data_IF_210646485937
#
_entry.id   IF_210646485937
#
_cell.length_a   1.000
_cell.length_b   1.000
_cell.length_c   1.000
_cell.angle_alpha   90.00
_cell.angle_beta   90.00
_cell.angle_gamma   90.00
#
_symmetry.space_group_name_H-M   'P 1'
#
loop_
_entity.id
_entity.type
_entity.pdbx_description
1 polymer ?
#
# COMPACT_ATOMS: atom_id res chain seq x y z
N UNK A 1 3.73 2.67 -13.06
CA UNK A 1 5.11 2.63 -13.16
C UNK A 1 5.96 1.10 -12.13
N UNK A 2 6.83 0.86 -13.31
CA UNK A 2 7.03 -0.51 -12.60
C UNK A 2 8.53 -0.53 -11.62
N UNK A 3 8.17 -0.77 -10.51
CA UNK A 3 9.67 -0.76 -9.58
C UNK A 3 10.79 -2.34 -9.91
N UNK A 4 10.43 -3.44 -10.57
CA UNK A 4 10.20 -4.75 -10.92
C UNK A 4 10.70 -4.53 -12.51
N UNK A 5 12.26 -5.52 -12.38
CA UNK A 5 12.47 -5.76 -13.92
C UNK A 5 12.63 -7.41 -13.91
N UNK A 6 11.63 -7.89 -14.39
CA UNK A 6 11.27 -9.46 -14.45
C UNK A 6 10.77 -9.58 -12.91
N UNK A 7 10.88 -11.01 -12.66
CA UNK A 7 10.28 -12.38 -11.92
C UNK A 7 10.35 -11.64 -10.38
N UNK A 8 11.91 -11.25 -10.34
CA UNK A 8 12.39 -11.23 -8.72
C UNK A 8 13.07 -10.02 -8.60
N UNK A 9 13.84 -9.16 -9.59
CA UNK A 9 14.79 -8.34 -9.56
C UNK A 9 14.19 -7.02 -9.55
N UNK A 10 14.40 -6.05 -8.79
CA UNK A 10 14.06 -4.79 -8.70
C UNK A 10 14.74 -4.33 -9.92
N UNK A 11 14.17 -3.15 -10.62
CA UNK A 11 15.12 -2.18 -11.46
C UNK A 11 16.22 -1.18 -10.74
N UNK A 12 17.17 -1.06 -10.61
CA UNK A 12 18.69 -0.39 -10.38
C UNK A 12 18.14 0.65 -10.07
N UNK A 13 16.92 1.17 -10.50
CA UNK A 13 16.59 2.42 -10.05
C UNK A 13 15.48 2.29 -9.11
N UNK A 14 15.24 1.73 -8.61
CA UNK A 14 14.22 1.89 -7.26
C UNK A 14 14.88 1.19 -5.98
N UNK A 15 14.94 1.81 -5.59
CA UNK A 15 15.41 1.39 -4.18
C UNK A 15 14.76 1.44 -3.01
N UNK A 16 14.25 0.42 -2.11
CA UNK A 16 13.39 0.81 -1.42
C UNK A 16 13.46 0.32 0.21
N UNK A 17 13.05 1.00 1.40
CA UNK A 17 12.75 0.72 2.31
C UNK A 17 11.47 -0.20 2.82
N UNK A 18 11.55 -1.34 3.50
CA UNK A 18 10.37 -2.07 4.02
C UNK A 18 10.23 -1.99 5.37
N UNK A 19 8.91 -1.87 5.91
CA UNK A 19 8.71 -2.08 7.02
C UNK A 19 8.87 -3.51 7.42
N UNK A 20 9.67 -3.85 8.79
CA UNK A 20 10.13 -4.77 8.91
C UNK A 20 9.99 -5.48 9.88
N UNK A 21 9.04 -4.78 11.09
CA UNK A 21 8.34 -5.11 12.49
C UNK A 21 7.36 -4.23 13.03
N UNK A 22 6.06 -4.66 13.41
CA UNK A 22 5.40 -3.42 14.43
C UNK A 22 6.14 -3.15 15.54
N UNK A 23 7.20 -1.98 15.86
CA UNK A 23 7.83 -1.69 16.92
C UNK A 23 6.55 -1.38 18.33
N UNK A 24 6.16 -0.51 17.54
CA UNK A 24 4.96 0.31 18.58
C UNK A 24 3.88 0.25 17.87
N UNK A 25 2.34 0.05 18.57
CA UNK A 25 1.34 0.39 18.31
C UNK A 25 0.52 0.86 19.62
N UNK A 26 -0.32 1.77 19.17
CA UNK A 26 -1.29 2.97 19.82
C UNK A 26 -2.75 2.92 19.55
N UNK A 27 -2.99 2.96 20.34
CA UNK A 27 -4.89 3.24 20.28
C UNK A 27 -5.06 4.65 19.55
N UNK A 28 -5.69 5.08 19.17
CA UNK A 28 -6.10 6.30 18.32
C UNK A 28 -6.94 6.37 17.90
N UNK A 29 -8.05 7.60 18.31
CA UNK A 29 -9.46 7.84 18.05
C UNK A 29 -9.76 7.05 16.35
N UNK A 30 -10.50 5.91 16.66
CA UNK A 30 -11.76 5.01 15.59
C UNK A 30 -10.16 4.37 15.32
N UNK A 31 -9.29 4.08 15.84
CA UNK A 31 -8.08 2.58 15.04
C UNK A 31 -7.14 2.98 16.11
N UNK A 32 -5.58 2.31 15.36
CA UNK A 32 -4.95 1.98 15.61
C UNK A 32 -3.64 2.45 15.31
N UNK A 33 -2.32 2.83 15.50
CA UNK A 33 -1.45 3.77 14.60
C UNK A 33 -0.15 2.76 14.83
N UNK A 34 0.58 2.13 13.90
CA UNK A 34 1.98 1.29 13.90
C UNK A 34 2.92 1.88 13.66
N UNK A 35 4.19 1.92 13.95
CA UNK A 35 5.54 2.16 13.89
C UNK A 35 6.65 0.90 13.55
N UNK A 36 6.57 1.48 12.05
CA UNK A 36 7.11 0.34 11.76
C UNK A 36 8.61 0.37 11.40
N UNK A 37 9.37 0.20 12.09
CA UNK A 37 11.14 0.28 11.35
C UNK A 37 11.37 -0.83 10.41
N UNK A 38 12.52 -0.22 9.83
CA UNK A 38 12.87 -1.44 8.28
C UNK A 38 13.88 -1.97 8.57
N UNK A 39 14.15 -2.11 9.93
CA UNK A 39 15.01 -3.00 10.16
C UNK A 39 14.42 -3.69 11.57
N UNK A 40 15.18 -5.16 12.19
CA UNK A 40 14.92 -5.20 13.62
C UNK A 40 15.36 -4.60 14.09
N UNK A 41 14.94 -3.90 15.34
CA UNK A 41 15.45 -3.48 16.85
C UNK A 41 15.87 -4.49 17.91
N UNK A 42 17.03 -4.87 17.78
CA UNK A 42 16.86 -6.12 19.41
C UNK A 42 17.73 -5.24 20.04
N UNK A 43 18.79 -3.97 20.19
CA UNK A 43 18.90 -3.21 20.90
C UNK A 43 18.83 -1.65 20.48
N UNK A 44 19.43 -0.95 21.62
CA UNK A 44 19.89 0.26 21.83
C UNK A 44 20.36 0.84 20.48
N UNK A 45 21.65 0.38 19.79
CA UNK A 45 22.31 0.47 18.84
C UNK A 45 21.08 0.37 17.69
N UNK A 46 20.56 -0.48 16.98
CA UNK A 46 19.86 -0.76 15.79
C UNK A 46 18.88 0.53 15.72
N UNK A 47 18.30 1.60 16.87
CA UNK A 47 17.51 2.58 16.55
C UNK A 47 18.42 4.14 16.06
N UNK A 48 20.01 3.87 15.92
CA UNK A 48 20.52 4.88 15.16
C UNK A 48 20.45 4.84 13.39
N UNK A 49 20.03 5.93 13.48
CA UNK A 49 19.77 5.80 11.54
C UNK A 49 18.76 4.98 11.04
N UNK A 50 17.64 4.55 11.75
CA UNK A 50 16.76 3.37 11.35
C UNK A 50 15.53 4.21 10.97
N UNK A 51 15.07 4.19 9.52
CA UNK A 51 13.82 4.77 9.43
C UNK A 51 12.95 4.08 9.51
N UNK A 52 11.82 4.96 9.71
CA UNK A 52 10.30 3.90 10.30
C UNK A 52 9.48 4.40 9.06
N UNK A 53 7.98 3.76 8.92
CA UNK A 53 7.33 3.79 8.18
C UNK A 53 6.30 3.71 9.12
N UNK A 54 5.15 4.61 9.56
CA UNK A 54 4.08 4.72 9.90
C UNK A 54 3.13 4.58 10.11
N UNK A 55 2.20 3.79 9.96
CA UNK A 55 0.59 3.37 9.37
C UNK A 55 -0.36 3.03 10.37
N UNK A 56 -1.20 3.90 9.93
CA UNK A 56 -2.65 4.14 11.13
C UNK A 56 -3.73 3.00 9.66
N UNK A 57 -4.32 2.35 10.64
CA UNK A 57 -5.23 1.65 10.16
C UNK A 57 -6.95 2.06 11.24
N UNK A 58 -7.66 2.94 10.50
CA UNK A 58 -8.83 3.59 11.22
C UNK A 58 -10.24 2.96 10.45
N UNK A 59 -10.93 2.39 11.23
CA UNK A 59 -12.79 2.59 10.94
C UNK A 59 -13.45 3.48 10.21
N UNK A 60 -13.50 3.25 8.78
CA UNK A 60 -14.40 4.49 8.52
C UNK A 60 -16.00 4.08 7.83
N UNK A 61 -15.68 3.17 8.21
CA UNK A 61 -17.78 2.44 8.44
C UNK A 61 -17.31 0.97 8.62
N UNK A 62 -18.60 0.21 9.06
CA UNK A 62 -18.64 -1.45 9.11
C UNK A 62 -17.66 -2.19 8.30
N UNK A 63 -17.65 -1.91 7.24
CA UNK A 63 -16.96 -2.66 6.16
C UNK A 63 -16.42 -1.88 5.81
N UNK A 64 -15.54 -0.89 6.28
CA UNK A 64 -14.24 -0.04 5.41
C UNK A 64 -13.62 0.52 6.65
N UNK A 65 -12.43 -0.21 6.16
CA UNK A 65 -11.01 0.22 6.95
C UNK A 65 -9.85 0.93 6.22
N UNK A 66 -9.88 2.26 6.66
CA UNK A 66 -8.69 3.43 5.96
C UNK A 66 -7.23 2.69 6.10
N UNK A 67 -6.46 2.57 5.58
CA UNK A 67 -5.11 2.68 5.46
C UNK A 67 -3.93 3.68 5.22
N UNK A 68 -3.80 4.32 6.01
CA UNK A 68 -2.66 5.41 5.80
C UNK A 68 -1.18 5.18 6.09
N UNK A 69 -0.43 5.36 5.10
CA UNK A 69 1.14 5.42 5.40
C UNK A 69 2.14 6.26 5.01
N UNK A 70 2.98 6.37 5.63
CA UNK A 70 3.82 7.60 5.48
C UNK A 70 5.14 7.20 6.03
N UNK A 71 6.55 7.52 5.45
CA UNK A 71 7.90 7.66 5.71
C UNK A 71 8.10 9.09 6.61
N UNK A 72 7.38 9.94 6.04
CA UNK A 72 7.70 11.63 6.49
C UNK A 72 6.59 12.01 6.50
N UNK A 73 6.20 12.65 7.93
CA UNK A 73 5.03 13.48 7.40
C UNK A 73 4.62 15.35 7.38
N UNK A 74 5.80 15.72 7.05
CA UNK A 74 6.30 17.41 7.18
C UNK A 74 5.48 17.40 5.56
N UNK A 75 5.66 16.64 4.51
CA UNK A 75 4.68 17.25 3.23
C UNK A 75 3.21 17.43 3.38
N UNK A 76 2.86 18.84 2.97
CA UNK A 76 1.98 19.54 2.73
C UNK A 76 1.32 19.16 1.55
N UNK A 77 0.55 18.47 1.61
CA UNK A 77 -0.15 17.86 0.17
C UNK A 77 -1.35 18.74 -0.16
N UNK A 78 -1.23 19.34 -1.71
CA UNK A 78 -1.87 20.65 -1.92
C UNK A 78 -2.85 20.07 -2.68
N UNK A 79 -3.23 18.75 -3.11
CA UNK A 79 -3.82 17.76 -4.42
C UNK A 79 -5.26 18.11 -3.67
N UNK A 80 -6.03 17.82 -4.86
CA UNK A 80 -7.30 18.16 -4.79
C UNK A 80 -7.74 17.03 -3.56
N UNK A 81 -8.98 17.12 -3.28
CA UNK A 81 -9.67 15.44 -2.00
C UNK A 81 -10.33 15.26 -2.71
N UNK A 82 -10.64 13.93 -2.36
CA UNK A 82 -11.84 13.15 -3.33
C UNK A 82 -12.80 13.61 -1.52
N UNK A 83 -14.11 14.05 -1.99
CA UNK A 83 -15.86 14.14 -1.00
C UNK A 83 -15.51 12.78 -0.58
N UNK A 84 -15.23 12.73 0.37
CA UNK A 84 -15.75 10.97 1.42
C UNK A 84 -16.86 11.50 2.13
N UNK A 85 -17.76 10.57 2.32
CA UNK A 85 -19.04 10.35 3.11
C UNK A 85 -18.88 8.99 4.02
N UNK A 86 -17.55 9.21 5.24
CA UNK A 86 -17.28 8.50 6.04
C UNK A 86 -18.36 8.37 7.16
N UNK A 87 -18.82 7.87 8.03
CA UNK A 87 -19.51 7.47 8.71
C UNK A 87 -18.54 6.82 9.92
N UNK A 88 -17.73 7.56 10.66
CA UNK A 88 -16.77 7.10 11.51
C UNK A 88 -17.02 6.73 12.53
N UNK A 89 -16.59 4.94 12.38
CA UNK A 89 -17.43 4.49 14.20
C UNK A 89 -16.26 3.91 15.13
N UNK A 90 -16.51 3.51 16.34
CA UNK A 90 -15.41 3.34 17.29
C UNK A 90 -14.73 1.64 16.95
N UNK A 91 -14.10 1.22 16.63
CA UNK A 91 -13.78 -0.33 16.29
C UNK A 91 -13.46 -0.93 17.90
N UNK A 92 -13.38 -2.23 17.62
CA UNK A 92 -12.22 -2.43 18.70
C UNK A 92 -11.08 -3.03 18.40
N UNK A 93 -10.00 -2.67 19.26
CA UNK A 93 -8.90 -2.78 19.18
C UNK A 93 -8.33 -3.58 20.27
N UNK A 94 -7.60 -4.78 19.32
CA UNK A 94 -6.55 -5.17 20.74
C UNK A 94 -5.37 -5.56 20.42
N UNK A 95 -4.38 -5.09 21.23
CA UNK A 95 -3.10 -5.06 20.90
C UNK A 95 -2.11 -6.29 22.08
N UNK A 96 -1.86 -7.17 20.91
CA UNK A 96 -0.56 -7.82 22.48
C UNK A 96 0.73 -8.02 21.79
N UNK A 97 2.08 -8.26 22.62
CA UNK A 97 3.09 -8.32 22.06
C UNK A 97 3.67 -9.11 20.44
N UNK A 98 2.41 -9.90 20.07
CA UNK A 98 2.93 -10.47 18.81
C UNK A 98 2.11 -10.28 17.23
N UNK A 99 0.57 -9.54 17.99
CA UNK A 99 -0.20 -9.23 16.99
C UNK A 99 -1.02 -7.81 17.40
N UNK A 100 -1.56 -7.05 16.69
CA UNK A 100 -2.48 -6.10 16.93
C UNK A 100 -4.30 -6.43 15.61
N UNK A 101 -5.31 -5.94 16.32
CA UNK A 101 -6.12 -6.54 15.52
C UNK A 101 -7.17 -5.42 15.85
N UNK A 102 -7.53 -5.09 14.88
CA UNK A 102 -8.74 -3.89 14.61
C UNK A 102 -9.93 -4.94 14.15
N UNK A 103 -11.10 -4.50 14.68
CA UNK A 103 -12.29 -4.94 14.06
C UNK A 103 -13.66 -4.39 14.38
N UNK A 104 -14.37 -4.02 13.18
CA UNK A 104 -15.15 -2.78 12.80
C UNK A 104 -16.35 -3.61 12.83
N UNK A 105 -16.70 -5.48 13.40
CA UNK A 105 -17.81 -6.32 13.47
C UNK A 105 -17.96 -6.62 11.95
N UNK A 106 -17.62 -6.18 10.80
CA UNK A 106 -17.39 -6.64 9.64
C UNK A 106 -16.59 -7.03 8.69
N UNK A 107 -15.63 -5.95 8.92
CA UNK A 107 -14.12 -6.06 8.38
C UNK A 107 -13.13 -5.95 9.23
N UNK A 108 -12.12 -6.58 9.44
CA UNK A 108 -11.53 -6.97 10.22
C UNK A 108 -9.43 -6.83 9.88
N UNK A 109 -9.14 -6.12 10.71
CA UNK A 109 -7.57 -6.00 9.87
C UNK A 109 -6.63 -6.60 11.14
N UNK A 110 -5.92 -7.59 10.77
CA UNK A 110 -4.57 -8.14 12.01
C UNK A 110 -2.83 -7.98 11.23
N UNK A 111 -2.54 -7.72 11.98
CA UNK A 111 -0.99 -7.13 12.04
C UNK A 111 -0.11 -7.88 12.94
N UNK A 112 0.47 -8.62 12.11
CA UNK A 112 1.42 -9.11 12.79
C UNK A 112 2.79 -8.24 13.03
N UNK A 113 3.29 -8.42 13.90
CA UNK A 113 3.90 -7.31 14.94
C UNK A 113 5.36 -7.71 14.45
N UNK A 114 5.93 -9.05 14.57
CA UNK A 114 6.81 -9.84 14.76
C UNK A 114 7.52 -9.52 13.39
N UNK A 115 6.67 -9.77 11.91
CA UNK A 115 7.70 -9.64 10.74
C UNK A 115 6.30 -8.93 10.12
N UNK A 116 6.40 -7.04 10.18
CA UNK A 116 5.60 -6.53 9.69
C UNK A 116 4.31 -7.18 8.50
N UNK A 117 3.61 -7.58 8.50
CA UNK A 117 2.45 -7.49 7.25
C UNK A 117 0.71 -7.42 8.26
N UNK A 118 0.47 -7.33 7.50
CA UNK A 118 -1.21 -7.51 7.92
C UNK A 118 -2.40 -7.62 7.16
N UNK A 119 -3.33 -8.58 7.81
CA UNK A 119 -4.49 -8.87 6.37
C UNK A 119 -6.04 -8.46 6.95
N UNK A 120 -6.72 -8.61 5.51
CA UNK A 120 -7.86 -8.52 6.19
C UNK A 120 -8.83 -9.26 5.70
N UNK A 121 -9.72 -9.64 6.81
CA UNK A 121 -10.69 -10.51 7.24
C UNK A 121 -12.03 -9.92 7.35
N UNK A 122 -13.17 -11.19 6.78
CA UNK A 122 -13.92 -10.87 6.63
C UNK A 122 -14.88 -12.64 6.81
N UNK A 123 -16.02 -12.55 7.52
CA UNK A 123 -16.76 -13.39 7.60
C UNK A 123 -15.99 -15.11 7.68
N UNK A 124 -14.95 -14.89 8.86
CA UNK A 124 -13.82 -15.75 9.25
C UNK A 124 -12.98 -16.60 7.84
N UNK A 125 -12.68 -15.52 6.65
CA UNK A 125 -11.83 -15.94 5.36
C UNK A 125 -10.89 -14.42 5.22
N UNK A 126 -9.99 -14.64 4.88
CA UNK A 126 -8.80 -13.63 5.08
C UNK A 126 -9.23 -13.38 3.29
N UNK A 127 -9.53 -11.99 3.22
CA UNK A 127 -9.68 -11.49 1.59
C UNK A 127 -8.35 -11.04 0.95
N UNK A 128 -7.50 -10.47 1.69
CA UNK A 128 -5.78 -10.22 1.27
C UNK A 128 -4.75 -9.75 2.05
N UNK A 129 -3.97 -10.12 2.22
CA UNK A 129 -2.47 -9.89 3.35
C UNK A 129 -1.86 -9.06 2.05
N UNK A 130 -1.53 -7.95 2.93
CA UNK A 130 0.05 -7.54 2.75
C UNK A 130 1.34 -8.02 3.29
N UNK A 131 1.71 -9.09 2.53
CA UNK A 131 2.81 -9.91 3.58
C UNK A 131 4.13 -8.85 3.88
N UNK A 132 5.11 -10.14 4.50
CA UNK A 132 6.07 -9.36 5.02
C UNK A 132 7.40 -8.75 3.89
N UNK A 133 7.56 -7.27 3.78
CA UNK A 133 8.09 -6.84 3.02
C UNK A 133 7.22 -6.35 2.03
N UNK A 134 6.32 -6.23 1.95
CA UNK A 134 5.39 -5.56 1.05
C UNK A 134 4.37 -3.98 0.90
N UNK A 135 4.87 -3.67 2.36
CA UNK A 135 4.74 -1.92 2.19
C UNK A 135 6.30 -1.55 2.59
N UNK A 136 6.12 -0.41 2.06
CA UNK A 136 7.32 -0.07 1.63
C UNK A 136 7.33 1.51 1.33
N UNK A 137 8.76 2.30 1.45
CA UNK A 137 8.68 3.51 1.20
C UNK A 137 10.18 3.44 -0.22
N UNK A 138 9.54 3.60 -1.04
CA UNK A 138 10.51 3.60 -2.83
C UNK A 138 10.86 4.82 -2.68
N UNK A 139 12.45 4.99 -3.47
CA UNK A 139 13.39 6.08 -3.77
C UNK A 139 13.10 5.76 -5.50
N UNK A 140 12.51 5.96 -6.18
CA UNK A 140 12.74 6.67 -8.08
C UNK A 140 14.00 6.89 -8.21
N UNK A 141 15.66 6.76 -8.69
CA UNK A 141 16.48 7.82 -9.00
C UNK A 141 16.61 7.59 -10.69
N UNK A 142 16.65 8.93 -10.62
CA UNK A 142 16.86 9.54 -11.99
C UNK A 142 18.05 8.52 -13.40
N UNK A 143 19.02 8.22 -12.26
CA UNK A 143 20.42 7.28 -12.63
C UNK A 143 20.59 6.24 -11.75
N UNK A 144 20.41 5.07 -12.35
CA UNK A 144 20.59 3.33 -11.70
C UNK A 144 21.95 3.90 -10.54
N UNK A 145 21.23 3.38 -9.38
CA UNK A 145 22.49 3.93 -7.75
C UNK A 145 22.60 2.57 -7.78
N UNK A 146 24.13 1.95 -7.40
CA UNK A 146 24.21 0.78 -6.72
C UNK A 146 24.64 0.79 -5.44
N UNK A 147 24.50 1.87 -4.94
CA UNK A 147 24.23 1.94 -3.62
C UNK A 147 22.75 2.80 -3.02
N UNK A 148 22.76 2.67 -1.78
CA UNK A 148 22.05 3.22 -0.66
C UNK A 148 22.71 4.13 -0.11
N UNK A 149 23.13 5.58 -0.62
CA UNK A 149 23.86 6.14 0.39
C UNK A 149 23.33 6.37 2.10
N UNK A 150 23.72 5.78 2.79
CA UNK A 150 22.99 6.22 4.45
C UNK A 150 23.52 7.48 4.46
N UNK A 151 21.87 7.92 4.55
CA UNK A 151 21.96 9.39 5.21
C UNK A 151 21.64 10.62 4.10
N UNK A 152 22.09 10.06 2.81
CA UNK A 152 21.35 11.09 1.66
C UNK A 152 19.96 10.77 1.35
N UNK A 153 19.06 11.42 1.64
CA UNK A 153 17.74 11.00 1.38
C UNK A 153 17.17 11.90 0.61
N UNK A 154 17.68 13.11 0.49
CA UNK A 154 17.57 14.62 0.18
C UNK A 154 18.17 15.15 -1.34
N UNK A 155 18.61 13.88 -2.00
CA UNK A 155 19.04 14.60 -3.20
C UNK A 155 17.94 14.97 -4.07
N UNK A 156 18.03 16.01 -4.89
CA UNK A 156 16.88 16.46 -5.67
C UNK A 156 16.39 15.56 -7.01
N UNK A 157 17.65 14.30 -7.14
CA UNK A 157 17.30 13.75 -8.35
C UNK A 157 16.56 12.47 -7.89
N UNK A 158 15.68 12.46 -7.01
CA UNK A 158 15.25 11.09 -6.83
C UNK A 158 13.30 11.60 -6.39
N UNK A 159 12.57 10.40 -6.74
CA UNK A 159 10.69 10.13 -6.38
C UNK A 159 10.70 9.58 -5.51
N UNK A 160 9.95 10.37 -4.28
CA UNK A 160 9.45 9.67 -3.44
C UNK A 160 8.42 8.43 -3.73
N UNK A 161 7.73 7.87 -3.27
CA UNK A 161 6.87 7.42 -3.75
C UNK A 161 6.13 5.88 -1.68
N UNK A 162 4.96 6.03 -1.85
CA UNK A 162 4.80 4.63 -1.07
C UNK A 162 4.49 3.39 -1.82
N UNK A 163 4.44 2.20 -1.01
CA UNK A 163 4.09 1.37 -2.11
C UNK A 163 3.83 0.13 -1.10
N UNK A 164 2.42 -0.22 -1.54
CA UNK A 164 2.24 -1.67 -1.05
C UNK A 164 1.52 -2.92 -2.06
N UNK A 165 2.21 -3.62 -1.65
CA UNK A 165 1.55 -5.00 -2.20
C UNK A 165 0.68 -5.64 -1.75
N UNK A 166 -0.84 -5.89 -2.32
CA UNK A 166 -1.66 -6.75 -1.72
C UNK A 166 -1.77 -8.66 -2.51
N UNK A 167 -2.17 -9.54 -1.87
CA UNK A 167 -2.08 -10.65 -1.88
C UNK A 167 -3.12 -11.10 -3.85
N UNK A 168 -3.30 -11.33 -4.31
CA UNK A 168 -4.31 -12.02 -5.29
C UNK A 168 -4.49 -13.10 -4.97
N UNK A 169 -5.39 -14.23 -5.24
CA UNK A 169 -5.45 -15.48 -4.88
C UNK A 169 -5.50 -16.35 -6.44
N UNK A 170 -5.16 -17.34 -6.32
CA UNK A 170 -5.86 -18.28 -7.38
C UNK A 170 -7.09 -18.07 -7.73
N UNK A 171 -7.41 -17.87 -8.86
CA UNK A 171 -8.93 -17.96 -9.51
C UNK A 171 -9.42 -16.48 -9.42
N UNK A 172 -8.41 -15.61 -8.46
CA UNK A 172 -8.80 -14.03 -8.43
C UNK A 172 -8.78 -13.38 -9.75
N UNK A 173 -10.40 -12.80 -9.69
CA UNK A 173 -9.82 -11.71 -11.30
C UNK A 173 -10.42 -9.94 -10.33
N UNK A 174 -9.45 -9.07 -10.98
CA UNK A 174 -9.69 -7.83 -10.46
C UNK A 174 -10.33 -6.91 -11.22
N UNK A 175 -11.44 -5.95 -11.11
CA UNK A 175 -11.69 -5.09 -12.26
C UNK A 175 -11.76 -3.69 -11.68
N UNK A 176 -11.80 -2.83 -12.57
CA UNK A 176 -12.23 -1.72 -12.33
C UNK A 176 -11.17 -0.17 -12.83
N UNK A 177 -11.11 0.48 -12.17
CA UNK A 177 -9.98 1.71 -12.71
C UNK A 177 -10.32 2.42 -13.82
N UNK A 178 -11.79 2.30 -14.01
CA UNK A 178 -12.33 3.54 -14.25
C UNK A 178 -12.32 3.03 -15.87
N UNK A 179 -13.22 3.78 -16.57
CA UNK A 179 -13.33 3.72 -18.03
C UNK A 179 -12.15 3.21 -19.13
N UNK A 180 -11.68 2.60 -19.16
CA UNK A 180 -10.74 1.83 -19.85
C UNK A 180 -10.66 0.75 -20.92
N UNK A 181 -10.03 1.11 -22.35
CA UNK A 181 -10.43 0.37 -23.30
C UNK A 181 -9.93 -1.24 -23.62
N UNK A 182 -9.09 -1.06 -22.19
CA UNK A 182 -8.11 -2.69 -22.16
C UNK A 182 -9.47 -3.42 -21.52
N UNK A 183 -8.26 -4.85 -21.94
CA UNK A 183 -9.52 -6.10 -21.44
C UNK A 183 -10.19 -5.82 -19.91
N UNK A 184 -11.39 -5.97 -19.53
CA UNK A 184 -12.22 -6.26 -18.55
C UNK A 184 -11.22 -6.68 -17.39
N UNK A 185 -10.62 -7.58 -17.41
CA UNK A 185 -10.06 -8.95 -16.18
C UNK A 185 -8.76 -7.79 -16.38
N UNK A 186 -8.32 -7.21 -14.80
CA UNK A 186 -7.14 -7.01 -14.98
C UNK A 186 -6.24 -7.26 -14.75
N UNK A 187 -6.16 -8.49 -14.52
CA UNK A 187 -4.63 -9.52 -14.08
C UNK A 187 -4.01 -9.28 -15.21
N UNK A 188 -2.94 -9.32 -14.85
CA UNK A 188 -1.66 -9.09 -16.32
C UNK A 188 -1.29 -8.30 -16.49
N UNK A 189 -1.76 -6.66 -16.10
CA UNK A 189 -1.95 -5.42 -16.36
C UNK A 189 -1.42 -3.89 -15.47
N UNK A 190 -0.36 -3.54 -16.30
CA UNK A 190 -0.35 -2.25 -15.38
C UNK A 190 -0.90 -1.08 -15.57
N UNK A 191 -1.82 -0.28 -14.78
CA UNK A 191 -2.58 0.70 -14.97
C UNK A 191 -1.97 1.98 -14.04
N UNK A 192 -2.23 2.82 -14.88
CA UNK A 192 -1.48 4.37 -14.45
C UNK A 192 -2.74 5.08 -14.33
N UNK A 193 -3.24 5.65 -13.24
CA UNK A 193 -4.52 6.49 -12.74
C UNK A 193 -4.46 7.87 -13.61
N UNK A 194 -4.03 7.94 -14.23
CA UNK A 194 -3.90 9.67 -15.12
C UNK A 194 -4.97 9.96 -15.82
N UNK A 195 -5.90 10.70 -15.87
CA UNK A 195 -7.01 11.47 -16.77
C UNK A 195 -6.18 12.42 -18.46
N UNK A 196 -6.13 11.62 -19.24
CA UNK A 196 -5.40 12.30 -20.53
C UNK A 196 -6.07 11.74 -21.35
N UNK A 197 -6.23 12.05 -22.83
CA UNK A 197 -7.30 11.97 -23.91
C UNK A 197 -5.83 11.36 -24.77
N UNK A 198 -6.65 9.91 -25.03
CA UNK A 198 -6.38 8.80 -25.63
C UNK A 198 -7.42 8.11 -26.66
N UNK A 199 -6.88 7.66 -27.61
CA UNK A 199 -7.97 6.80 -28.50
C UNK A 199 -8.32 5.27 -27.98
N UNK A 200 -8.55 5.00 -28.67
CA UNK A 200 -10.15 3.74 -28.26
C UNK A 200 -8.76 2.56 -28.32
N UNK A 201 -7.30 2.74 -28.92
CA UNK A 201 -6.31 1.41 -28.76
C UNK A 201 -5.56 1.59 -27.46
N UNK A 202 -5.06 2.62 -27.04
CA UNK A 202 -4.35 2.97 -25.70
C UNK A 202 -5.09 2.93 -24.37
N UNK A 203 -3.48 2.74 -23.65
CA UNK A 203 -4.21 2.20 -22.18
C UNK A 203 -4.25 3.65 -21.08
N UNK A 204 -4.32 4.99 -22.05
CA UNK A 204 -4.53 6.52 -21.78
C UNK A 204 -6.06 6.42 -21.53
N UNK A 205 -6.78 6.94 -20.64
CA UNK A 205 -7.92 7.05 -20.51
C UNK A 205 -8.58 8.61 -20.12
N UNK A 206 -9.60 8.96 -20.49
CA UNK A 206 -10.41 10.27 -20.00
C UNK A 206 -10.54 10.32 -18.63
N UNK A 207 -11.16 8.73 -17.90
CA UNK A 207 -11.80 8.25 -16.72
C UNK A 207 -11.37 7.81 -15.79
N UNK A 208 -10.36 7.84 -15.50
CA UNK A 208 -9.50 7.21 -14.26
C UNK A 208 -9.76 7.33 -12.96
N UNK A 209 -10.11 6.24 -11.98
CA UNK A 209 -10.53 5.96 -10.95
C UNK A 209 -9.48 5.01 -10.29
N UNK A 210 -8.50 5.03 -9.24
CA UNK A 210 -8.19 4.55 -8.07
C UNK A 210 -8.72 3.35 -7.38
N UNK A 211 -9.63 3.03 -8.26
CA UNK A 211 -10.65 2.16 -7.38
C UNK A 211 -10.58 0.47 -8.08
N UNK A 212 -10.62 -0.59 -7.35
CA UNK A 212 -10.95 -1.94 -8.32
C UNK A 212 -11.42 -2.85 -7.24
N UNK A 213 -12.23 -3.65 -7.44
CA UNK A 213 -13.14 -5.02 -7.04
C UNK A 213 -12.43 -6.14 -7.27
N UNK A 214 -12.62 -7.28 -6.90
CA UNK A 214 -12.19 -8.51 -6.86
C UNK A 214 -13.98 -9.34 -7.13
N UNK A 215 -13.49 -10.44 -7.75
CA UNK A 215 -14.47 -11.48 -7.48
C UNK A 215 -14.77 -12.25 -6.04
N UNK A 216 -14.04 -12.08 -5.37
CA UNK A 216 -13.83 -12.88 -3.72
C UNK A 216 -14.78 -11.46 -3.10
N UNK A 217 -15.22 -10.37 -3.36
CA UNK A 217 -16.23 -9.52 -3.29
C UNK A 217 -16.04 -8.71 -2.44
N UNK A 218 -14.78 -8.30 -2.54
CA UNK A 218 -14.04 -6.79 -2.06
C UNK A 218 -13.22 -5.68 -3.04
N UNK A 219 -13.37 -4.65 -2.68
CA UNK A 219 -12.85 -3.54 -3.50
C UNK A 219 -11.07 -2.98 -2.64
N UNK A 220 -10.69 -2.00 -3.62
CA UNK A 220 -9.81 -1.04 -2.79
C UNK A 220 -10.08 0.11 -3.19
N UNK A 221 -10.17 1.16 -2.93
CA UNK A 221 -9.61 2.59 -3.07
C UNK A 221 -8.85 3.04 -2.78
N UNK A 222 -7.67 3.73 -3.66
CA UNK A 222 -6.85 4.57 -2.99
C UNK A 222 -7.15 5.60 -3.00
N UNK A 223 -6.70 6.89 -2.19
CA UNK A 223 -7.55 7.95 -1.63
C UNK A 223 -6.40 8.94 -2.30
N UNK A 224 -5.86 9.03 -3.19
CA UNK A 224 -4.62 9.80 -3.91
C UNK A 224 -5.70 10.35 -5.20
N UNK A 225 -5.30 11.89 -5.56
CA UNK A 225 -5.36 12.56 -6.68
C UNK A 225 -4.61 12.61 -7.48
N UNK A 226 -3.11 12.38 -7.01
CA UNK A 226 -1.85 12.00 -7.83
C UNK A 226 -2.07 10.80 -8.53
N UNK A 227 -0.89 11.02 -9.40
CA UNK A 227 -0.80 9.43 -10.24
C UNK A 227 -0.29 8.13 -9.18
N UNK A 228 -0.96 7.27 -9.50
CA UNK A 228 -1.03 5.91 -9.01
C UNK A 228 -1.07 4.91 -10.12
N UNK A 229 -0.19 4.07 -9.96
CA UNK A 229 0.32 3.15 -10.37
C UNK A 229 0.01 1.65 -10.08
N UNK A 230 -0.72 0.51 -10.57
CA UNK A 230 -1.49 -0.67 -10.29
C UNK A 230 -0.76 -1.77 -11.11
N UNK A 231 0.27 -2.46 -10.34
CA UNK A 231 0.68 -3.50 -10.84
C UNK A 231 -0.05 -4.74 -10.64
N UNK A 232 -1.22 -5.26 -12.10
CA UNK A 232 -1.90 -6.35 -11.49
C UNK A 232 -1.71 -7.82 -11.68
N UNK A 233 -1.04 -8.24 -10.82
CA UNK A 233 -0.63 -10.02 -11.06
C UNK A 233 0.10 -9.73 -12.49
N UNK A 234 0.83 -8.70 -13.19
CA UNK A 234 1.75 -8.19 -14.45
C UNK A 234 3.13 -8.82 -14.45
N UNK A 235 4.01 -9.54 -13.60
CA UNK A 235 5.23 -10.04 -12.78
C UNK A 235 5.17 -11.14 -11.95
N UNK A 236 4.05 -11.34 -11.19
CA UNK A 236 4.45 -12.23 -9.84
C UNK A 236 2.47 -12.75 -9.42
N UNK A 237 2.47 -14.07 -10.09
CA UNK A 237 1.30 -14.78 -9.39
C UNK A 237 0.99 -14.73 -8.61
N UNK A 238 -0.63 -13.95 -7.79
CA UNK A 238 -0.80 -14.13 -6.72
C UNK A 238 -0.24 -12.36 -6.15
N UNK A 239 -0.22 -11.53 -6.95
CA UNK A 239 0.60 -10.26 -6.04
C UNK A 239 0.03 -9.30 -6.88
N UNK A 240 -0.81 -7.89 -6.11
CA UNK A 240 -1.16 -6.65 -6.98
C UNK A 240 0.03 -5.59 -5.96
N UNK A 241 0.37 -4.68 -6.35
CA UNK A 241 1.01 -3.55 -6.22
C UNK A 241 0.18 -2.78 -6.46
N UNK A 242 -0.59 -1.53 -5.22
CA UNK A 242 -1.11 -0.59 -5.40
C UNK A 242 -0.29 0.84 -4.86
#
# INVERSE_FOLDING_TARGET
>A
MKFTEGYWLRSERANGLFAAEGYTVDRIPGGMRVVAPVGKINGRGDTLNMPTITVEFKACAAGTISVKAWHYEGYDNHLPQYEKNETMIEPEVEITDEEAVLDTGVLKVRVDRRNFSYSFEADGKVLTTCGFRNLGYMRWDRQPSTMFPAGNYLTEDHKPYMMTELSVGVGECVYGFGERFTAFVKNGQSVDTWNEDGGTASQIAYKSIPFYMTNRGYGVFVDSSDNVSFEVASEKIGRAHV
#
